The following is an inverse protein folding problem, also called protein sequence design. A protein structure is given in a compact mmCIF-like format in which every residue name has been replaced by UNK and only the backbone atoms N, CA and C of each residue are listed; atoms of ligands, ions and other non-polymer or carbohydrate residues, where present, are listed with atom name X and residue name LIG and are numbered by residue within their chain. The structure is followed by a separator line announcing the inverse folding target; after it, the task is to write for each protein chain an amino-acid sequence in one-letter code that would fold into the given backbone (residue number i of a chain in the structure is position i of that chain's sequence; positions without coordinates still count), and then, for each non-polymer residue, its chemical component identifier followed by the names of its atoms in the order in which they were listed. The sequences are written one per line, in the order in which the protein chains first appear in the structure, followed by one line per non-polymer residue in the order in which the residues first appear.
data_IF_024651250350
#
_entry.id   IF_024651250350
#
_cell.length_a   1.000
_cell.length_b   1.000
_cell.length_c   1.000
_cell.angle_alpha   90.00
_cell.angle_beta   90.00
_cell.angle_gamma   90.00
#
_symmetry.space_group_name_H-M   'P 1'
#
loop_
_entity.id
_entity.type
_entity.pdbx_description
1 polymer ?
#
# COMPACT_ATOMS: atom_id res chain seq x y z
N UNK A 1 13.69 7.83 -9.56
CA UNK A 1 11.96 7.97 -9.15
C UNK A 1 12.56 7.74 -7.72
N UNK A 2 11.61 8.44 -7.02
CA UNK A 2 12.08 8.88 -5.76
C UNK A 2 11.11 8.55 -4.53
N UNK A 3 9.92 7.89 -4.75
CA UNK A 3 9.04 7.54 -3.93
C UNK A 3 7.46 7.00 -4.51
N UNK A 4 7.33 5.75 -4.07
CA UNK A 4 5.67 5.09 -4.63
C UNK A 4 4.76 5.62 -4.25
N UNK A 5 3.42 6.42 -4.38
CA UNK A 5 2.40 6.51 -3.86
C UNK A 5 1.08 5.74 -4.41
N UNK A 6 0.63 5.01 -3.52
CA UNK A 6 -0.66 4.18 -3.54
C UNK A 6 -1.83 4.94 -3.17
N UNK A 7 -2.67 5.47 -4.25
CA UNK A 7 -3.96 5.75 -3.61
C UNK A 7 -5.10 5.30 -3.73
N UNK A 8 -6.04 4.54 -2.94
CA UNK A 8 -7.00 3.64 -3.14
C UNK A 8 -8.44 4.20 -2.23
N UNK A 9 -9.41 3.73 -3.18
CA UNK A 9 -10.85 3.96 -2.65
C UNK A 9 -11.47 3.05 -2.17
N UNK A 10 -11.46 2.64 -0.96
CA UNK A 10 -12.11 1.17 -0.54
C UNK A 10 -13.65 1.61 -0.37
N UNK A 11 -14.47 1.10 -1.72
CA UNK A 11 -15.97 1.65 -1.92
C UNK A 11 -16.49 0.32 -1.17
N UNK A 12 -16.04 -0.89 -0.96
CA UNK A 12 -16.58 -2.45 -1.36
C UNK A 12 -15.89 -2.89 0.26
N UNK A 13 -14.82 -2.90 -0.30
CA UNK A 13 -13.59 -3.46 0.51
C UNK A 13 -13.12 -2.89 1.80
N UNK A 14 -12.99 -3.68 3.05
CA UNK A 14 -12.54 -3.02 4.29
C UNK A 14 -11.06 -2.81 3.65
N UNK A 15 -10.29 -0.97 4.70
CA UNK A 15 -9.41 -0.53 4.46
C UNK A 15 -7.99 -1.77 5.40
N UNK A 16 -8.44 -2.45 6.24
CA UNK A 16 -7.80 -3.22 7.07
C UNK A 16 -6.83 -4.35 6.23
N UNK A 17 -7.94 -4.99 5.46
CA UNK A 17 -7.33 -5.91 4.57
C UNK A 17 -6.49 -5.72 3.47
N UNK A 18 -6.36 -4.40 2.70
CA UNK A 18 -5.82 -3.79 2.00
C UNK A 18 -4.77 -3.63 2.97
N UNK A 19 -4.68 -2.42 3.83
CA UNK A 19 -3.42 -2.42 4.07
C UNK A 19 -2.56 -3.39 4.71
N UNK A 20 -2.86 -4.50 5.14
CA UNK A 20 -2.54 -6.19 5.48
C UNK A 20 -1.45 -6.78 3.79
N UNK A 21 -2.49 -6.67 3.22
CA UNK A 21 -2.06 -6.79 1.19
C UNK A 21 -0.49 -5.82 1.16
N UNK A 22 -0.74 -4.98 1.43
CA UNK A 22 0.43 -3.70 1.31
C UNK A 22 1.49 -4.02 2.13
N UNK A 23 1.42 -3.93 3.00
CA UNK A 23 2.54 -4.82 4.26
C UNK A 23 3.06 -6.03 3.77
N UNK A 24 2.23 -7.11 3.50
CA UNK A 24 2.77 -8.16 2.88
C UNK A 24 3.60 -8.16 1.22
N UNK A 25 3.32 -7.32 0.65
CA UNK A 25 3.84 -6.86 -0.66
C UNK A 25 5.09 -6.18 -0.62
N UNK A 26 5.55 -5.11 0.66
CA UNK A 26 6.50 -4.42 0.50
C UNK A 26 7.84 -5.21 1.37
N UNK A 27 6.94 -5.90 2.12
CA UNK A 27 8.39 -7.20 2.37
C UNK A 27 8.63 -8.26 1.72
N UNK A 28 7.74 -8.55 0.60
CA UNK A 28 8.10 -9.59 -0.71
C UNK A 28 9.11 -9.32 -1.32
N UNK A 29 8.72 -8.00 -2.04
CA UNK A 29 9.80 -6.76 -3.04
C UNK A 29 10.83 -6.63 -2.36
N UNK A 30 11.41 -6.17 -1.47
CA UNK A 30 12.00 -5.39 -0.45
C UNK A 30 12.35 -4.06 -0.86
N UNK A 31 11.60 -3.30 -1.25
CA UNK A 31 10.83 -1.70 -1.80
C UNK A 31 11.97 -1.02 -0.77
N UNK A 32 13.14 -0.83 -1.57
CA UNK A 32 14.36 0.19 -1.33
C UNK A 32 13.75 1.85 -1.48
N UNK A 33 12.60 1.89 -1.33
CA UNK A 33 12.09 3.03 -1.49
C UNK A 33 10.84 3.83 -0.84
N UNK A 34 10.85 4.84 -0.56
CA UNK A 34 9.79 4.91 0.19
C UNK A 34 8.14 4.76 -0.41
N UNK A 35 7.75 3.71 0.40
CA UNK A 35 5.95 3.91 0.20
C UNK A 35 5.09 4.33 0.77
N UNK A 36 4.42 5.37 0.12
CA UNK A 36 3.16 6.22 0.45
C UNK A 36 2.07 5.62 0.33
N UNK A 37 1.26 5.77 1.11
CA UNK A 37 -0.11 4.90 0.91
C UNK A 37 -1.09 5.44 1.50
N UNK A 38 -2.27 6.02 0.56
CA UNK A 38 -3.63 6.47 1.30
C UNK A 38 -4.82 6.17 0.99
N UNK A 39 -5.22 5.52 1.94
CA UNK A 39 -6.67 4.57 1.68
C UNK A 39 -7.91 5.86 2.31
N UNK A 40 -8.97 5.90 1.59
CA UNK A 40 -10.47 6.49 0.85
C UNK A 40 -11.26 5.26 1.72
#
# INVERSE_FOLDING_TARGET
VHALLVNIFGGIMRCDVIAEGIIAATKELDLKIPVVVRLQ
#
